data_IF_548462530691
#
_entry.id   IF_548462530691
#
_cell.length_a   1.000
_cell.length_b   1.000
_cell.length_c   1.000
_cell.angle_alpha   90.00
_cell.angle_beta   90.00
_cell.angle_gamma   90.00
#
_symmetry.space_group_name_H-M   'P 1'
#
loop_
_entity.id
_entity.type
_entity.pdbx_description
1 polymer ?
#
# COMPACT_ATOMS: atom_id res chain seq x y z
N UNK A 1 34.75 -6.86 -43.06
CA UNK A 1 34.58 -6.39 -41.63
C UNK A 1 34.61 -8.02 -40.91
N UNK A 2 35.80 -8.43 -39.98
CA UNK A 2 35.77 -7.90 -38.37
C UNK A 2 34.76 -9.33 -37.66
N UNK A 3 34.91 -10.54 -37.85
CA UNK A 3 36.03 -11.06 -36.64
C UNK A 3 35.21 -11.46 -35.64
N UNK A 4 34.60 -12.47 -35.23
CA UNK A 4 34.30 -13.49 -34.06
C UNK A 4 35.00 -14.91 -33.68
N UNK A 5 36.24 -14.45 -32.94
CA UNK A 5 36.96 -16.10 -32.80
C UNK A 5 37.67 -15.93 -31.40
N UNK A 6 37.70 -17.36 -31.28
CA UNK A 6 37.61 -17.70 -29.84
C UNK A 6 37.57 -17.77 -28.91
N UNK A 7 36.71 -18.88 -28.05
CA UNK A 7 36.82 -19.55 -26.89
C UNK A 7 38.20 -19.46 -26.15
N UNK A 8 38.42 -19.40 -25.18
CA UNK A 8 39.41 -20.21 -24.12
C UNK A 8 39.28 -20.24 -22.80
N UNK A 9 39.28 -20.96 -22.63
CA UNK A 9 39.15 -21.75 -20.95
C UNK A 9 40.53 -21.63 -19.67
N UNK A 10 40.59 -21.20 -18.80
CA UNK A 10 42.02 -21.36 -17.81
C UNK A 10 41.15 -21.06 -16.98
N UNK A 11 41.37 -22.41 -16.02
CA UNK A 11 41.49 -23.35 -14.65
C UNK A 11 42.39 -22.04 -13.65
N UNK A 12 42.01 -22.25 -12.37
CA UNK A 12 42.61 -22.72 -11.11
C UNK A 12 44.30 -21.79 -10.90
N UNK A 13 43.85 -21.64 -9.85
CA UNK A 13 44.91 -21.07 -8.06
C UNK A 13 44.15 -21.05 -7.60
N UNK A 14 45.05 -21.92 -6.39
CA UNK A 14 44.33 -21.82 -5.21
C UNK A 14 45.76 -21.12 -4.04
N UNK A 15 45.19 -19.95 -3.37
CA UNK A 15 45.82 -19.53 -2.22
C UNK A 15 45.11 -19.18 -0.93
N UNK A 16 45.47 -20.30 -0.09
CA UNK A 16 45.47 -19.69 1.56
C UNK A 16 45.84 -18.50 1.74
N UNK A 17 45.35 -17.16 2.56
CA UNK A 17 45.63 -16.33 3.28
C UNK A 17 45.18 -16.30 4.26
N UNK A 18 46.17 -16.43 5.46
CA UNK A 18 46.11 -16.05 6.39
C UNK A 18 45.38 -14.39 7.42
N UNK A 19 44.77 -14.51 8.28
CA UNK A 19 44.80 -13.08 9.20
C UNK A 19 45.42 -12.95 9.89
N UNK A 20 45.40 -11.37 10.00
CA UNK A 20 45.52 -10.95 11.56
C UNK A 20 44.14 -9.28 11.74
N UNK A 21 43.62 -9.58 12.94
CA UNK A 21 42.44 -8.70 13.62
C UNK A 21 43.15 -7.46 13.54
N UNK A 22 42.36 -6.56 12.95
CA UNK A 22 42.74 -4.99 13.84
C UNK A 22 41.37 -4.96 14.59
N UNK A 23 41.27 -5.14 16.17
CA UNK A 23 40.45 -3.71 16.52
C UNK A 23 40.38 -2.66 16.44
N UNK A 24 38.86 -2.32 15.89
CA UNK A 24 38.20 -1.23 15.50
C UNK A 24 36.97 -0.84 16.62
N UNK A 25 37.57 -0.21 18.09
CA UNK A 25 36.36 0.67 18.70
C UNK A 25 35.92 1.71 17.71
N UNK A 26 34.80 1.14 16.86
CA UNK A 26 34.14 2.38 16.81
C UNK A 26 33.04 2.37 17.71
N UNK A 27 33.15 3.96 18.34
CA UNK A 27 31.93 4.51 19.28
C UNK A 27 30.54 3.73 18.06
N UNK A 28 29.96 3.47 19.11
CA UNK A 28 28.49 3.12 18.97
C UNK A 28 27.59 4.27 19.09
N UNK A 29 27.22 4.67 17.69
CA UNK A 29 25.47 5.51 17.60
C UNK A 29 24.90 4.68 19.11
N UNK A 30 24.31 5.54 19.49
CA UNK A 30 23.07 4.80 20.58
C UNK A 30 22.04 4.96 19.68
N UNK A 31 21.78 3.68 18.88
CA UNK A 31 20.33 3.84 18.39
C UNK A 31 19.21 4.08 19.11
N UNK A 32 19.26 5.25 19.33
CA UNK A 32 17.99 5.74 19.91
C UNK A 32 16.39 5.12 19.34
N UNK A 33 15.83 3.54 19.89
CA UNK A 33 15.21 3.09 20.03
C UNK A 33 14.05 4.23 19.19
N UNK A 34 13.48 4.29 17.86
CA UNK A 34 12.57 4.94 17.77
C UNK A 34 11.55 4.09 18.12
N UNK A 35 10.43 4.36 19.14
CA UNK A 35 9.53 3.83 19.54
C UNK A 35 8.44 3.90 18.29
N UNK A 36 7.50 2.90 17.74
CA UNK A 36 6.79 3.06 16.71
C UNK A 36 5.93 3.89 17.19
N UNK A 37 6.12 5.39 16.99
CA UNK A 37 4.59 5.76 16.97
C UNK A 37 3.43 4.93 16.29
N UNK A 38 2.52 4.86 16.91
CA UNK A 38 1.42 3.77 16.78
C UNK A 38 0.59 5.02 15.78
N UNK A 39 1.14 5.67 15.37
CA UNK A 39 0.41 6.63 14.07
C UNK A 39 -0.49 5.65 13.37
N UNK A 40 -2.08 5.74 14.05
CA UNK A 40 -3.23 4.88 13.52
C UNK A 40 -3.29 5.62 12.24
N UNK A 41 -1.96 4.77 10.95
CA UNK A 41 -2.41 5.28 9.61
C UNK A 41 -3.55 5.07 9.40
N UNK A 42 -4.63 5.51 9.44
CA UNK A 42 -6.29 5.56 8.97
C UNK A 42 -5.84 4.29 7.68
N UNK A 43 -6.01 2.98 7.39
CA UNK A 43 -5.55 2.82 6.21
C UNK A 43 -7.10 2.90 5.56
N UNK A 44 -7.20 3.16 4.77
CA UNK A 44 -7.71 3.87 3.70
C UNK A 44 -9.24 2.96 3.72
N UNK A 45 -10.34 3.25 3.95
CA UNK A 45 -11.33 1.49 3.76
C UNK A 45 -11.39 1.10 2.63
N UNK A 46 -10.91 1.89 1.62
CA UNK A 46 -10.80 0.99 -0.03
C UNK A 46 -9.54 0.06 -0.22
N UNK A 47 -8.83 0.21 0.73
CA UNK A 47 -7.48 -1.13 0.83
C UNK A 47 -7.52 -2.30 1.29
N UNK A 48 -9.20 -2.34 2.20
CA UNK A 48 -9.85 -4.09 2.37
C UNK A 48 -10.62 -4.31 2.06
N UNK A 49 -11.36 -3.30 0.41
CA UNK A 49 -12.73 -3.90 -0.09
C UNK A 49 -11.70 -4.89 -1.33
N UNK A 50 -10.57 -4.49 -1.72
CA UNK A 50 -9.65 -5.04 -2.77
C UNK A 50 -8.64 -6.28 -2.19
N UNK A 51 -8.89 -6.54 -0.87
CA UNK A 51 -8.50 -8.14 -0.23
C UNK A 51 -8.74 -9.34 -0.92
N UNK A 52 -7.76 -9.81 -1.65
CA UNK A 52 -7.81 -11.50 -1.85
C UNK A 52 -8.50 -11.52 -3.50
N UNK A 53 -7.85 -10.35 -3.71
CA UNK A 53 -8.27 -10.02 -5.70
C UNK A 53 -7.28 -9.72 -6.58
N UNK A 54 -6.90 -10.25 -7.06
CA UNK A 54 -5.71 -10.85 -7.95
C UNK A 54 -6.17 -9.82 -9.19
N UNK A 55 -5.69 -8.73 -9.24
CA UNK A 55 -5.69 -7.81 -10.25
C UNK A 55 -4.50 -7.83 -11.64
N UNK A 56 -5.13 -7.96 -13.05
CA UNK A 56 -4.33 -7.76 -13.99
C UNK A 56 -3.11 -6.78 -14.11
N UNK A 57 -2.24 -6.76 -14.70
CA UNK A 57 -1.49 -4.71 -14.72
C UNK A 57 -2.40 -3.87 -15.63
N UNK A 58 -3.22 -4.14 -16.25
CA UNK A 58 -4.49 -2.97 -17.10
C UNK A 58 -4.92 -2.91 -16.16
N UNK A 59 -5.34 -3.77 -15.34
CA UNK A 59 -6.73 -3.26 -14.07
C UNK A 59 -6.23 -2.45 -12.51
N UNK A 60 -4.88 -2.73 -12.39
CA UNK A 60 -4.22 -2.47 -11.61
C UNK A 60 -3.65 -0.76 -11.54
N UNK A 61 -3.82 -0.69 -13.06
CA UNK A 61 -3.23 0.88 -13.09
C UNK A 61 -4.34 1.36 -13.22
N UNK A 62 -5.66 0.87 -13.54
CA UNK A 62 -6.95 1.54 -13.62
C UNK A 62 -7.37 2.02 -12.35
N UNK A 63 -7.43 1.22 -11.29
CA UNK A 63 -7.55 1.02 -9.99
C UNK A 63 -6.43 2.02 -9.23
N UNK A 64 -5.81 2.23 -10.02
CA UNK A 64 -4.75 3.25 -9.25
C UNK A 64 -5.32 4.95 -9.94
N UNK A 65 -5.13 4.98 -11.22
CA UNK A 65 -5.77 6.18 -11.59
C UNK A 65 -6.99 6.77 -10.70
N UNK A 66 -8.14 5.51 -10.45
CA UNK A 66 -9.27 6.25 -9.64
C UNK A 66 -8.77 6.20 -8.30
N UNK A 67 -7.88 5.43 -7.42
CA UNK A 67 -7.41 5.86 -6.01
C UNK A 67 -6.81 7.39 -6.14
N UNK A 68 -6.04 7.67 -7.12
CA UNK A 68 -5.22 9.15 -6.84
C UNK A 68 -6.57 10.45 -7.51
N UNK A 69 -7.17 10.17 -8.39
CA UNK A 69 -8.33 10.85 -8.99
C UNK A 69 -9.51 11.42 -7.00
N UNK A 70 -9.28 9.88 -6.64
CA UNK A 70 -10.45 10.55 -5.43
C UNK A 70 -9.67 10.81 -3.90
N UNK A 71 -8.23 10.14 -4.00
CA UNK A 71 -7.48 10.90 -2.62
C UNK A 71 -7.50 12.65 -3.30
N UNK A 72 -7.38 12.90 -4.42
CA UNK A 72 -7.17 14.68 -4.25
C UNK A 72 -8.38 15.23 -4.43
N UNK A 73 -9.58 14.21 -4.72
CA UNK A 73 -11.41 15.18 -4.54
C UNK A 73 -10.95 14.81 -2.94
N UNK A 74 -10.85 14.10 -1.87
CA UNK A 74 -10.71 13.90 -0.63
C UNK A 74 -9.99 15.03 0.12
N UNK A 75 -8.85 15.43 -0.27
CA UNK A 75 -8.15 16.68 -0.12
C UNK A 75 -8.35 17.88 0.06
N UNK A 76 -9.50 17.98 -1.00
CA UNK A 76 -10.00 19.21 -1.50
C UNK A 76 -11.24 19.42 -0.95
N UNK A 77 -12.01 17.74 -0.25
CA UNK A 77 -12.80 18.32 0.85
C UNK A 77 -12.77 18.27 2.02
N UNK A 78 -11.50 17.99 2.83
CA UNK A 78 -10.67 18.20 3.74
C UNK A 78 -10.00 19.80 4.08
N UNK A 79 -9.26 19.69 2.84
CA UNK A 79 -8.99 21.26 2.53
C UNK A 79 -7.70 21.18 3.85
N UNK A 80 -7.85 22.69 4.36
CA UNK A 80 -6.57 22.68 5.63
C UNK A 80 -7.17 22.26 7.14
N UNK A 81 -8.71 21.77 7.22
CA UNK A 81 -9.07 21.44 8.53
C UNK A 81 -8.27 20.25 9.22
N UNK A 82 -7.83 20.60 10.63
CA UNK A 82 -7.04 19.28 11.71
C UNK A 82 -7.75 18.28 12.02
N UNK A 83 -9.29 18.54 11.91
CA UNK A 83 -10.35 18.15 12.16
C UNK A 83 -11.65 17.58 11.51
N UNK A 84 -11.50 17.33 10.19
CA UNK A 84 -12.90 17.00 9.15
C UNK A 84 -13.65 15.95 9.72
N UNK A 85 -13.50 15.07 10.05
CA UNK A 85 -14.76 14.25 10.94
C UNK A 85 -15.49 14.63 12.37
N UNK A 86 -14.97 15.97 12.42
CA UNK A 86 -15.93 16.57 13.14
C UNK A 86 -17.10 17.03 12.64
N UNK A 87 -17.10 17.70 12.21
CA UNK A 87 -17.94 18.02 11.42
C UNK A 87 -18.92 17.19 10.10
N UNK A 88 -20.32 17.15 10.76
CA UNK A 88 -21.16 16.89 9.97
C UNK A 88 -21.17 16.22 8.42
N UNK A 89 -20.91 17.43 7.52
CA UNK A 89 -21.49 17.63 6.28
C UNK A 89 -20.18 16.94 5.66
N UNK A 90 -18.63 17.81 6.47
CA UNK A 90 -17.98 17.38 5.68
C UNK A 90 -17.68 15.70 5.91
N UNK A 91 -18.26 15.34 6.74
CA UNK A 91 -18.16 13.66 6.85
C UNK A 91 -19.30 12.95 5.83
N UNK A 92 -20.15 13.42 5.75
CA UNK A 92 -21.11 12.93 4.76
C UNK A 92 -20.47 12.83 3.15
N UNK A 93 -19.81 13.88 2.86
CA UNK A 93 -19.27 14.57 1.05
C UNK A 93 -17.88 12.97 1.74
N UNK A 94 -17.09 12.81 2.53
CA UNK A 94 -16.01 12.16 2.61
C UNK A 94 -16.78 10.72 2.46
N UNK A 95 -17.47 10.00 2.72
CA UNK A 95 -18.06 9.05 3.12
C UNK A 95 -18.43 8.88 1.59
N UNK A 96 -19.51 9.98 0.86
CA UNK A 96 -20.11 10.22 -0.28
C UNK A 96 -18.74 9.58 -1.80
N UNK A 97 -17.57 10.14 -1.49
CA UNK A 97 -16.28 10.03 -1.94
C UNK A 97 -15.67 8.85 -1.95
N UNK A 98 -15.69 8.25 -0.86
CA UNK A 98 -15.43 6.73 -0.72
C UNK A 98 -16.46 5.49 -1.57
N UNK A 99 -17.85 5.60 -1.13
CA UNK A 99 -18.67 5.16 -1.94
C UNK A 99 -18.41 5.33 -3.76
N UNK A 100 -18.72 6.17 -4.13
CA UNK A 100 -18.38 6.69 -5.63
C UNK A 100 -17.03 6.10 -6.06
N UNK A 101 -15.80 6.03 -5.23
CA UNK A 101 -14.77 5.45 -5.61
C UNK A 101 -14.99 3.76 -6.11
N UNK A 102 -15.10 3.15 -4.45
CA UNK A 102 -15.78 1.93 -4.86
C UNK A 102 -16.58 1.66 -5.53
N UNK A 103 -17.38 2.54 -5.83
CA UNK A 103 -18.36 1.92 -7.32
C UNK A 103 -17.75 1.96 -8.68
N UNK A 104 -16.65 2.77 -8.97
CA UNK A 104 -15.87 2.89 -10.44
C UNK A 104 -14.64 1.55 -10.09
N UNK A 105 -14.40 1.58 -8.58
CA UNK A 105 -13.20 0.28 -9.02
C UNK A 105 -14.28 -1.22 -9.01
N UNK A 106 -15.01 -0.86 -8.73
CA UNK A 106 -16.12 -2.16 -9.16
C UNK A 106 -16.29 -2.65 -10.61
N UNK A 107 -16.43 -1.87 -11.45
CA UNK A 107 -16.44 -1.60 -12.83
C UNK A 107 -15.45 -2.54 -13.77
N UNK A 108 -14.26 -1.85 -13.10
CA UNK A 108 -13.01 -2.50 -13.34
C UNK A 108 -12.70 -3.87 -13.14
N UNK A 109 -13.67 -4.64 -12.32
CA UNK A 109 -13.29 -6.06 -11.77
C UNK A 109 -14.10 -7.19 -12.71
N UNK A 110 -13.57 -8.12 -12.87
CA UNK A 110 -14.67 -9.29 -13.83
C UNK A 110 -15.42 -9.54 -13.34
N UNK A 111 -16.56 -10.25 -13.53
CA UNK A 111 -17.35 -10.85 -12.66
C UNK A 111 -17.28 -11.64 -11.42
N UNK A 112 -15.97 -12.15 -11.51
CA UNK A 112 -15.76 -13.29 -10.52
C UNK A 112 -15.29 -12.71 -8.94
N UNK A 113 -14.32 -11.65 -9.74
CA UNK A 113 -13.71 -10.80 -8.78
C UNK A 113 -14.47 -9.62 -8.23
N UNK A 114 -15.57 -9.63 -9.19
CA UNK A 114 -16.56 -8.96 -8.34
C UNK A 114 -17.64 -9.01 -6.92
N UNK A 115 -17.98 -10.63 -7.32
CA UNK A 115 -18.25 -11.35 -6.30
C UNK A 115 -17.29 -11.36 -4.93
N UNK A 116 -16.38 -11.67 -5.24
CA UNK A 116 -15.26 -11.16 -4.04
C UNK A 116 -15.09 -9.54 -3.47
N UNK A 117 -15.19 -8.63 -4.42
CA UNK A 117 -15.13 -7.47 -3.70
C UNK A 117 -16.39 -6.81 -3.15
N UNK A 118 -17.76 -7.05 -3.69
CA UNK A 118 -18.69 -7.10 -2.72
C UNK A 118 -19.02 -8.44 -1.44
N UNK A 119 -18.63 -9.00 -0.88
CA UNK A 119 -18.26 -10.02 0.02
C UNK A 119 -17.53 -9.02 0.81
N UNK A 120 -16.08 -8.59 0.57
CA UNK A 120 -15.33 -7.96 1.17
C UNK A 120 -16.02 -6.69 1.61
N UNK A 121 -16.73 -5.81 0.86
CA UNK A 121 -17.88 -4.66 1.21
C UNK A 121 -18.79 -4.89 1.99
N UNK A 122 -19.50 -5.67 2.13
CA UNK A 122 -20.65 -6.70 3.31
C UNK A 122 -19.92 -6.73 4.76
N UNK A 123 -18.27 -7.44 4.19
CA UNK A 123 -17.78 -7.64 5.51
C UNK A 123 -17.10 -6.47 6.64
N UNK A 124 -17.13 -5.12 5.58
CA UNK A 124 -16.89 -3.95 6.32
C UNK A 124 -17.78 -3.04 6.68
N UNK A 125 -18.75 -3.13 5.99
CA UNK A 125 -20.17 -2.96 6.84
C UNK A 125 -20.28 -2.94 7.96
N UNK A 126 -20.27 -4.89 8.05
CA UNK A 126 -21.19 -5.34 9.13
C UNK A 126 -20.12 -4.87 10.31
N UNK A 127 -18.63 -5.00 10.46
CA UNK A 127 -17.48 -4.26 11.11
C UNK A 127 -18.36 -2.96 11.57
N UNK A 128 -18.14 -2.20 10.88
CA UNK A 128 -18.75 -0.39 10.89
C UNK A 128 -20.05 -0.55 11.86
N UNK A 129 -20.92 -1.78 11.31
CA UNK A 129 -22.04 -1.39 12.56
C UNK A 129 -22.05 -2.05 14.00
N UNK A 130 -21.10 -3.19 13.82
CA UNK A 130 -20.76 -3.87 15.31
C UNK A 130 -20.21 -2.39 16.01
N UNK A 131 -19.11 -1.87 15.42
CA UNK A 131 -18.22 -1.08 16.24
C UNK A 131 -19.40 -0.11 16.74
N UNK A 132 -20.62 0.51 16.00
CA UNK A 132 -21.40 2.16 16.22
C UNK A 132 -22.23 0.84 17.09
N UNK A 133 -22.58 -0.22 17.39
CA UNK A 133 -23.80 -0.86 18.45
C UNK A 133 -22.71 -1.11 20.12
N UNK A 134 -21.29 -0.85 20.07
CA UNK A 134 -20.46 -0.87 21.33
C UNK A 134 -19.91 0.51 22.44
N UNK A 135 -20.94 1.42 21.77
CA UNK A 135 -21.18 2.86 22.40
C UNK A 135 -22.46 3.20 22.67
#
# INVERSE_FOLDING_TARGET
MRIAATVLRATLVIGAFTLPVVAQTILAPASATAAPSHEMVVRPVGGFVMTGITLTPRQQARVRDINERYAAARDSIIGDDEQPAADSVTRARLVENIDQMMAEERLVLTPAQRARFDRNVAAVQARRRALVRRD
#
